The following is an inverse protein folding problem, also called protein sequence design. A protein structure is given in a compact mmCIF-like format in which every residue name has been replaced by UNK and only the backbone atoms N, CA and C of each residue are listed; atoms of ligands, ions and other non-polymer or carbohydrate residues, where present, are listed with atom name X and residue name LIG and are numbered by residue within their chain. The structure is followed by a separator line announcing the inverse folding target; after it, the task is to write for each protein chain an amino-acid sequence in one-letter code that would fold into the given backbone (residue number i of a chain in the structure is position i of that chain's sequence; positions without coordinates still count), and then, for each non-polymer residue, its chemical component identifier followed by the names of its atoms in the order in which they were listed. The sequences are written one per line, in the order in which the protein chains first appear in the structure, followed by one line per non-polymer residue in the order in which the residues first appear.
data_IF_517987395773
#
_entry.id   IF_517987395773
#
_cell.length_a   1.000
_cell.length_b   1.000
_cell.length_c   1.000
_cell.angle_alpha   90.00
_cell.angle_beta   90.00
_cell.angle_gamma   90.00
#
_symmetry.space_group_name_H-M   'P 1'
#
loop_
_entity.id
_entity.type
_entity.pdbx_description
1 polymer ?
#
# COMPACT_ATOMS: atom_id res chain seq x y z
N UNK A 1 5.62 11.87 31.29
CA UNK A 1 5.46 11.68 29.85
C UNK A 1 6.56 11.27 29.75
N UNK A 2 6.44 10.40 28.30
CA UNK A 2 7.80 9.88 27.64
C UNK A 2 8.76 10.68 26.64
N UNK A 3 9.90 11.01 26.93
CA UNK A 3 10.67 11.79 26.76
C UNK A 3 11.88 10.79 25.47
N UNK A 4 10.90 10.89 24.26
CA UNK A 4 11.44 10.42 23.17
C UNK A 4 12.99 11.21 22.55
N UNK A 5 13.87 10.35 21.84
CA UNK A 5 15.23 10.42 21.56
C UNK A 5 15.50 10.82 20.34
N UNK A 6 13.82 10.01 19.38
CA UNK A 6 14.24 10.26 18.38
C UNK A 6 12.67 10.22 17.90
N UNK A 7 12.24 10.80 16.94
CA UNK A 7 11.28 11.72 16.18
C UNK A 7 10.94 10.79 14.70
N UNK A 8 9.85 10.39 14.44
CA UNK A 8 9.58 9.27 12.54
C UNK A 8 8.33 10.37 12.34
N UNK A 9 8.47 11.09 11.18
CA UNK A 9 7.78 11.77 10.91
C UNK A 9 7.34 10.71 9.30
N UNK A 10 6.35 10.30 9.91
CA UNK A 10 5.44 9.18 8.77
C UNK A 10 4.34 9.40 7.86
N UNK A 11 4.89 9.60 6.79
CA UNK A 11 4.10 10.84 5.91
C UNK A 11 4.18 12.51 6.48
N UNK A 12 4.29 13.29 5.14
CA UNK A 12 4.03 15.05 5.29
C UNK A 12 3.39 15.34 6.40
N UNK A 13 2.22 14.87 6.64
CA UNK A 13 1.10 15.11 7.67
C UNK A 13 1.46 15.24 9.09
N UNK A 14 2.76 14.17 9.25
CA UNK A 14 3.10 14.43 11.04
C UNK A 14 4.37 15.41 10.85
N UNK A 15 4.76 16.21 10.12
CA UNK A 15 5.86 17.05 9.84
C UNK A 15 5.37 18.26 10.85
N UNK A 16 4.34 18.74 11.17
CA UNK A 16 4.20 19.60 11.88
C UNK A 16 4.64 19.74 13.31
N UNK A 17 4.83 18.43 13.59
CA UNK A 17 5.50 18.03 14.89
C UNK A 17 6.80 18.35 15.39
N UNK A 18 7.06 18.31 13.42
CA UNK A 18 8.91 19.17 14.36
C UNK A 18 8.61 20.58 14.64
N UNK A 19 7.76 21.12 13.98
CA UNK A 19 7.59 22.77 14.17
C UNK A 19 7.15 23.26 15.82
N UNK A 20 6.41 22.35 16.25
CA UNK A 20 6.53 22.49 17.90
C UNK A 20 7.99 22.38 18.70
N UNK A 21 8.14 21.18 18.50
CA UNK A 21 9.57 21.54 18.89
C UNK A 21 10.73 21.76 18.71
N UNK A 22 10.86 22.88 17.29
CA UNK A 22 11.40 23.63 17.10
C UNK A 22 11.19 24.88 18.66
N UNK A 23 9.68 25.03 18.64
CA UNK A 23 9.35 26.20 19.28
C UNK A 23 9.53 25.66 20.72
N UNK A 24 9.46 24.93 21.27
CA UNK A 24 9.90 24.33 22.75
C UNK A 24 11.20 24.64 23.16
N UNK A 25 12.11 23.91 21.90
CA UNK A 25 13.38 24.11 21.73
C UNK A 25 13.91 25.69 22.25
N UNK A 26 13.63 26.75 21.37
CA UNK A 26 13.64 28.09 21.21
C UNK A 26 13.22 28.46 22.61
N UNK A 27 11.44 28.30 23.27
CA UNK A 27 11.30 28.78 24.09
C UNK A 27 11.49 28.75 25.44
N UNK A 28 11.68 26.93 25.41
CA UNK A 28 12.52 26.50 26.59
C UNK A 28 13.42 26.30 27.07
N UNK A 29 14.44 25.90 26.14
CA UNK A 29 15.31 25.89 26.50
C UNK A 29 16.37 27.33 26.30
N UNK A 30 15.87 28.24 25.13
CA UNK A 30 17.07 29.26 24.95
C UNK A 30 17.17 29.41 24.15
N UNK A 31 17.32 28.62 22.99
CA UNK A 31 18.04 27.97 21.87
C UNK A 31 17.86 29.44 20.59
N UNK A 32 18.58 29.62 19.78
CA UNK A 32 18.14 30.00 18.65
C UNK A 32 17.83 29.10 17.53
N UNK A 33 17.09 29.74 16.61
CA UNK A 33 16.44 29.04 15.61
C UNK A 33 17.51 28.10 15.01
N UNK A 34 18.39 28.24 14.53
CA UNK A 34 19.05 27.63 13.96
C UNK A 34 19.93 26.75 14.57
N UNK A 35 20.32 26.46 16.24
CA UNK A 35 20.50 25.42 17.03
C UNK A 35 19.13 24.70 16.94
N UNK A 36 17.99 24.87 17.30
CA UNK A 36 16.85 24.46 17.93
C UNK A 36 16.54 23.67 16.17
N UNK A 37 16.85 24.24 15.16
CA UNK A 37 16.54 23.21 13.57
C UNK A 37 17.60 22.58 13.68
N UNK A 38 19.21 22.11 14.16
CA UNK A 38 19.71 21.14 14.07
C UNK A 38 19.53 20.21 14.87
N UNK A 39 18.84 20.58 16.37
CA UNK A 39 18.63 19.66 17.32
C UNK A 39 17.36 19.09 16.85
N UNK A 40 16.29 19.54 16.16
CA UNK A 40 15.01 19.03 15.28
C UNK A 40 15.41 17.83 14.65
N UNK A 41 16.22 18.81 13.51
CA UNK A 41 17.21 17.59 12.51
C UNK A 41 17.86 16.23 13.13
N UNK A 42 18.55 16.23 13.59
CA UNK A 42 19.52 15.41 14.52
C UNK A 42 18.67 14.05 14.80
N UNK A 43 17.67 14.40 15.44
CA UNK A 43 16.29 13.36 15.91
C UNK A 43 15.44 13.20 14.77
N UNK A 44 15.21 13.16 13.78
CA UNK A 44 14.36 13.56 13.00
C UNK A 44 13.99 12.71 11.97
N UNK A 45 13.25 11.89 11.30
CA UNK A 45 13.75 10.90 10.17
C UNK A 45 11.48 11.44 9.91
N UNK A 46 12.22 11.30 8.41
CA UNK A 46 10.68 11.09 7.71
C UNK A 46 10.65 10.29 6.65
N UNK A 47 9.76 9.30 6.66
CA UNK A 47 9.21 8.59 5.82
C UNK A 47 8.50 8.96 4.75
N UNK A 48 8.43 8.88 3.53
CA UNK A 48 7.69 9.20 2.17
C UNK A 48 6.94 7.46 1.71
N UNK A 49 5.64 8.35 1.42
CA UNK A 49 4.90 6.46 1.52
C UNK A 49 4.36 7.07 -0.33
N UNK A 50 4.40 7.97 -1.04
CA UNK A 50 3.89 7.75 -2.19
C UNK A 50 4.09 9.04 -3.00
N UNK A 51 4.76 8.46 -4.65
CA UNK A 51 5.25 9.04 -5.50
C UNK A 51 4.08 10.51 -6.30
N UNK A 52 2.79 9.73 -6.09
CA UNK A 52 1.69 10.53 -6.47
C UNK A 52 1.69 11.97 -5.98
N UNK A 53 1.42 12.77 -6.94
CA UNK A 53 1.60 13.88 -6.18
C UNK A 53 0.57 14.34 -4.75
N UNK A 54 -1.42 13.92 -5.78
CA UNK A 54 -2.45 13.85 -5.21
C UNK A 54 -2.23 13.50 -3.35
N UNK A 55 -0.95 12.78 -3.03
CA UNK A 55 -1.08 12.39 -1.19
C UNK A 55 0.00 13.24 -0.93
N UNK A 56 0.73 14.08 -1.43
CA UNK A 56 1.37 15.18 -0.95
C UNK A 56 0.42 16.60 -0.36
N UNK A 57 0.83 16.87 0.88
CA UNK A 57 -0.25 18.12 1.40
C UNK A 57 0.50 19.26 1.05
N UNK A 58 -0.32 20.11 0.70
CA UNK A 58 -0.14 21.42 0.15
C UNK A 58 -1.19 22.61 0.41
N UNK A 59 -0.38 23.81 1.50
CA UNK A 59 -1.28 24.82 1.97
C UNK A 59 -1.14 26.03 1.72
N UNK A 60 -2.34 26.85 0.85
CA UNK A 60 -1.59 28.29 0.58
C UNK A 60 -1.81 28.93 1.38
N UNK A 61 -0.93 30.09 1.27
CA UNK A 61 -0.25 30.94 1.89
C UNK A 61 -1.53 31.98 3.58
N UNK A 62 -2.63 32.14 2.87
CA UNK A 62 -3.85 32.37 3.59
C UNK A 62 -3.94 31.80 4.73
N UNK A 63 -4.10 30.14 4.35
CA UNK A 63 -4.26 28.92 5.06
C UNK A 63 -2.77 28.44 6.02
N UNK A 64 -2.05 28.76 5.73
CA UNK A 64 -1.12 28.46 6.33
C UNK A 64 -0.70 29.73 7.55
N UNK A 65 -1.04 30.47 6.89
CA UNK A 65 -0.83 32.16 8.07
C UNK A 65 -1.54 31.94 9.05
N UNK A 66 -2.75 32.03 9.02
CA UNK A 66 -3.94 31.32 10.09
C UNK A 66 -3.62 30.78 10.97
N UNK A 67 -2.91 29.64 10.99
CA UNK A 67 -2.55 28.46 11.78
C UNK A 67 -0.91 28.64 12.66
N UNK A 68 -0.11 28.80 11.50
CA UNK A 68 1.18 29.02 11.57
C UNK A 68 2.06 30.15 11.78
N UNK A 69 1.40 31.37 11.96
CA UNK A 69 1.84 32.75 11.71
C UNK A 69 2.36 32.80 13.48
N UNK A 70 1.56 32.42 14.38
CA UNK A 70 2.00 32.43 15.93
C UNK A 70 3.61 31.84 15.78
N UNK A 71 4.16 30.52 15.22
CA UNK A 71 5.38 30.07 15.45
C UNK A 71 6.43 30.86 14.84
N UNK A 72 6.18 31.57 13.51
CA UNK A 72 7.27 32.82 13.45
C UNK A 72 7.84 33.71 14.54
N UNK A 73 6.78 34.26 15.10
CA UNK A 73 6.99 34.55 16.78
C UNK A 73 8.08 33.85 17.91
N UNK A 74 7.13 32.49 17.99
CA UNK A 74 8.10 31.89 18.87
C UNK A 74 9.03 31.53 18.47
N UNK A 75 9.40 31.40 17.43
CA UNK A 75 11.07 31.28 16.80
C UNK A 75 11.81 32.09 16.46
N UNK A 76 11.11 33.36 16.49
CA UNK A 76 12.22 34.89 16.46
C UNK A 76 11.84 34.58 14.98
N UNK A 77 11.58 34.51 14.25
CA UNK A 77 11.66 34.66 12.73
C UNK A 77 10.63 35.03 11.62
N UNK A 78 10.90 35.77 10.52
CA UNK A 78 10.25 36.44 9.51
C UNK A 78 8.99 35.61 9.42
N UNK A 79 8.03 35.63 8.99
CA UNK A 79 6.38 34.88 8.19
C UNK A 79 7.34 33.90 7.06
N UNK A 80 7.96 35.24 6.15
CA UNK A 80 8.48 34.51 5.52
C UNK A 80 10.15 33.53 5.25
N UNK A 81 10.50 33.89 6.38
CA UNK A 81 11.56 32.16 6.29
C UNK A 81 10.64 31.18 6.58
N UNK A 82 9.42 31.28 7.68
CA UNK A 82 8.62 30.14 7.83
C UNK A 82 8.10 29.48 6.77
N UNK A 83 7.66 30.35 5.94
CA UNK A 83 7.08 29.95 4.67
C UNK A 83 8.20 29.17 3.84
N UNK A 84 9.20 30.00 3.78
CA UNK A 84 10.21 28.97 2.93
C UNK A 84 10.91 27.62 3.42
N UNK A 85 10.33 27.17 4.56
CA UNK A 85 10.78 26.14 5.03
C UNK A 85 10.10 24.84 4.26
N UNK A 86 8.78 25.44 4.00
CA UNK A 86 8.28 24.25 3.28
C UNK A 86 8.03 24.70 1.66
N UNK A 87 8.80 25.53 1.34
CA UNK A 87 8.92 25.83 -0.33
C UNK A 87 10.14 25.09 -1.18
N UNK A 88 10.15 24.46 -2.24
CA UNK A 88 11.12 24.33 -2.87
C UNK A 88 12.01 25.31 -3.14
N UNK A 89 11.67 25.96 -3.95
CA UNK A 89 11.62 27.70 -4.23
C UNK A 89 12.12 28.63 -2.86
N UNK A 90 12.46 29.06 -2.03
CA UNK A 90 12.02 30.40 -1.24
C UNK A 90 12.03 31.60 -1.86
N UNK A 91 11.38 32.41 -1.29
CA UNK A 91 11.34 33.96 -2.11
C UNK A 91 9.90 33.86 -3.36
N UNK A 92 9.22 32.58 -3.43
CA UNK A 92 8.07 32.15 -4.04
C UNK A 92 6.88 32.43 -3.60
N UNK A 93 6.00 32.53 -5.01
CA UNK A 93 4.45 32.68 -4.10
C UNK A 93 4.17 30.80 -4.13
N UNK A 94 5.28 29.72 -4.48
CA UNK A 94 4.98 28.24 -3.93
C UNK A 94 3.74 28.53 -2.88
N UNK A 95 2.56 27.30 -2.32
CA UNK A 95 2.70 26.45 -1.24
C UNK A 95 3.35 26.57 -0.69
N UNK A 96 3.18 26.13 0.30
CA UNK A 96 3.62 25.31 1.88
C UNK A 96 3.36 24.06 1.57
N UNK A 97 4.24 23.02 1.12
CA UNK A 97 4.38 21.64 1.62
C UNK A 97 4.50 20.63 2.26
N UNK A 98 4.00 20.27 2.94
CA UNK A 98 4.37 19.56 4.60
C UNK A 98 5.80 18.22 3.88
N UNK A 99 5.85 17.96 2.86
CA UNK A 99 6.84 17.13 2.54
C UNK A 99 7.80 18.00 2.40
N UNK A 100 8.10 19.15 2.00
CA UNK A 100 9.59 20.25 1.85
C UNK A 100 9.81 19.93 3.32
N UNK A 101 8.73 20.91 3.93
CA UNK A 101 9.21 20.97 5.85
C UNK A 101 9.59 19.72 6.56
N UNK A 102 9.46 18.53 5.87
CA UNK A 102 9.87 17.46 6.97
C UNK A 102 11.17 16.97 6.22
N UNK A 103 11.42 17.14 4.76
CA UNK A 103 12.79 17.05 4.43
C UNK A 103 13.84 17.87 5.10
N UNK A 104 13.32 19.66 5.48
CA UNK A 104 14.01 20.70 5.55
C UNK A 104 14.31 20.04 7.40
N UNK A 105 13.32 19.39 8.04
CA UNK A 105 13.23 19.64 9.46
C UNK A 105 13.79 18.38 9.78
N UNK A 106 14.11 17.03 8.97
CA UNK A 106 14.19 15.39 9.57
C UNK A 106 16.30 15.63 8.81
N UNK A 107 16.92 14.70 9.13
CA UNK A 107 18.47 14.41 8.76
C UNK A 107 18.02 13.84 7.72
N UNK A 108 17.65 12.80 8.56
CA UNK A 108 17.02 10.95 7.38
C UNK A 108 16.03 11.43 7.25
N UNK A 109 15.93 10.43 5.56
CA UNK A 109 14.65 10.29 4.84
C UNK A 109 14.76 9.15 3.90
N UNK A 110 14.00 8.34 3.56
CA UNK A 110 13.57 7.21 2.79
C UNK A 110 12.35 7.06 2.44
N UNK A 111 12.84 6.46 1.34
CA UNK A 111 10.97 5.57 0.25
C UNK A 111 10.89 4.37 1.07
N UNK A 112 9.72 3.86 0.81
CA UNK A 112 9.35 2.26 0.92
C UNK A 112 9.58 1.04 0.11
N UNK A 113 10.56 1.10 -0.55
CA UNK A 113 11.41 0.54 -1.50
C UNK A 113 12.25 0.94 -2.17
N UNK A 114 13.14 0.30 -2.68
CA UNK A 114 14.39 0.74 -3.67
C UNK A 114 13.64 1.61 -4.42
N UNK A 115 13.07 1.29 -5.51
CA UNK A 115 12.55 1.70 -6.38
C UNK A 115 11.74 3.53 -5.94
N UNK A 116 11.04 3.16 -5.17
CA UNK A 116 10.01 4.56 -4.42
C UNK A 116 11.23 5.41 -4.19
N UNK A 117 12.86 4.89 -3.36
CA UNK A 117 13.74 5.39 -2.45
C UNK A 117 14.28 6.50 -4.17
N UNK A 118 14.55 5.71 -5.44
CA UNK A 118 15.11 6.38 -6.52
C UNK A 118 13.83 7.36 -7.17
N UNK A 119 12.98 7.06 -7.12
CA UNK A 119 11.77 8.02 -7.50
C UNK A 119 11.45 9.31 -6.39
N UNK A 120 11.48 8.82 -5.09
CA UNK A 120 12.01 10.03 -4.01
C UNK A 120 12.73 11.16 -4.21
N UNK A 121 14.34 10.37 -4.63
CA UNK A 121 15.68 11.16 -5.02
C UNK A 121 14.71 11.97 -5.87
N UNK A 122 14.30 11.66 -7.16
CA UNK A 122 14.55 12.29 -8.56
C UNK A 122 13.06 13.45 -7.75
N UNK A 123 12.03 13.29 -7.08
CA UNK A 123 10.71 14.20 -6.93
C UNK A 123 11.40 15.40 -6.15
N UNK A 124 11.98 15.25 -5.13
CA UNK A 124 12.52 15.80 -4.47
C UNK A 124 14.02 16.85 -4.56
N UNK A 125 14.45 16.53 -6.35
CA UNK A 125 15.96 17.05 -6.47
C UNK A 125 16.13 18.34 -6.15
N UNK A 126 15.01 19.28 -6.33
CA UNK A 126 14.88 20.79 -6.09
C UNK A 126 15.52 21.42 -4.62
N UNK A 127 14.90 20.55 -3.34
CA UNK A 127 15.59 20.76 -2.01
C UNK A 127 16.75 21.08 -2.30
N UNK A 128 17.70 20.09 -2.37
CA UNK A 128 18.94 20.10 -2.44
C UNK A 128 19.31 20.69 -3.49
N UNK A 129 19.56 21.75 -3.67
CA UNK A 129 20.29 22.70 -4.98
C UNK A 129 22.02 22.51 -4.81
N UNK A 130 22.45 22.45 -6.26
CA UNK A 130 23.59 22.19 -6.25
C UNK A 130 24.17 20.80 -6.49
N UNK A 131 23.23 19.80 -5.81
CA UNK A 131 23.51 18.42 -5.90
C UNK A 131 22.78 17.51 -7.14
N UNK A 132 22.98 16.47 -7.72
CA UNK A 132 22.94 15.56 -8.68
C UNK A 132 21.78 15.21 -7.68
N UNK A 133 20.37 15.09 -8.80
CA UNK A 133 19.42 13.86 -8.29
C UNK A 133 19.98 12.95 -7.20
N UNK A 134 21.14 12.07 -7.77
CA UNK A 134 21.52 10.88 -7.42
C UNK A 134 22.02 10.75 -5.68
N UNK A 135 22.88 12.32 -5.68
CA UNK A 135 23.18 12.47 -4.29
C UNK A 135 22.30 13.00 -3.20
N UNK A 136 20.92 13.18 -3.84
CA UNK A 136 20.03 13.59 -2.49
C UNK A 136 19.86 12.77 -1.53
N UNK A 137 19.73 13.58 -0.41
CA UNK A 137 19.81 12.75 1.14
C UNK A 137 18.32 11.81 1.08
N UNK A 138 17.67 10.93 0.34
CA UNK A 138 16.93 9.84 0.36
C UNK A 138 17.33 8.66 0.19
N UNK A 139 17.06 7.77 1.00
CA UNK A 139 17.40 6.39 0.78
C UNK A 139 16.27 5.63 1.03
N UNK A 140 16.50 4.63 1.16
CA UNK A 140 14.89 3.35 1.18
C UNK A 140 14.87 2.73 2.13
N UNK A 141 13.89 2.57 2.81
CA UNK A 141 13.45 0.61 3.90
C UNK A 141 12.70 0.41 3.53
N UNK A 142 12.33 -0.69 2.80
CA UNK A 142 11.55 -1.85 2.36
C UNK A 142 10.35 -2.13 3.16
N UNK A 143 9.28 -1.78 2.61
CA UNK A 143 7.79 -1.82 3.71
C UNK A 143 8.63 -3.74 3.85
N UNK A 144 7.35 -4.15 5.06
CA UNK A 144 7.84 -5.36 5.59
C UNK A 144 5.87 -5.02 5.74
N UNK A 145 5.68 -6.94 6.58
CA UNK A 145 4.09 -6.86 6.65
C UNK A 145 4.18 -7.45 8.05
N UNK A 146 3.22 -7.60 9.12
CA UNK A 146 2.97 -8.26 10.43
C UNK A 146 2.51 -9.72 10.08
N UNK A 147 3.68 -10.62 10.38
CA UNK A 147 3.13 -12.07 9.40
C UNK A 147 2.12 -12.54 11.34
N UNK A 148 2.21 -12.11 11.98
CA UNK A 148 0.97 -12.53 13.00
C UNK A 148 0.01 -12.62 12.65
N UNK A 149 -0.52 -11.33 12.17
CA UNK A 149 -1.35 -10.87 11.61
C UNK A 149 -1.92 -11.38 10.35
N UNK A 150 -1.43 -11.40 9.18
CA UNK A 150 -1.47 -11.37 7.98
C UNK A 150 -1.37 -12.73 7.42
N UNK A 151 -0.35 -13.67 8.28
CA UNK A 151 -0.89 -15.24 7.69
C UNK A 151 -1.64 -15.71 8.58
N UNK A 152 -2.35 -16.74 7.74
CA UNK A 152 -3.58 -17.91 8.28
C UNK A 152 -2.59 -18.46 9.20
N UNK A 153 -3.95 -18.97 10.61
CA UNK A 153 -3.55 -19.54 11.59
C UNK A 153 -3.15 -21.05 10.89
N UNK A 154 -3.80 -21.44 10.01
CA UNK A 154 -3.07 -22.61 8.94
C UNK A 154 -2.19 -22.64 8.87
N UNK A 155 -0.98 -21.52 7.90
CA UNK A 155 -0.24 -21.59 7.95
C UNK A 155 1.24 -21.56 8.72
N UNK A 156 0.39 -20.76 10.03
CA UNK A 156 1.31 -20.94 10.83
C UNK A 156 1.99 -22.19 11.64
N UNK A 157 0.78 -23.20 11.64
CA UNK A 157 0.51 -24.33 12.20
C UNK A 157 1.75 -24.96 11.22
N UNK A 158 1.35 -24.72 9.82
CA UNK A 158 1.87 -25.24 9.03
C UNK A 158 3.68 -25.12 9.13
N UNK A 159 3.69 -23.94 9.15
CA UNK A 159 5.24 -23.61 9.21
C UNK A 159 6.00 -23.72 10.74
N UNK A 160 4.82 -23.83 11.55
CA UNK A 160 5.21 -24.52 13.11
C UNK A 160 6.22 -25.62 12.97
N UNK A 161 5.51 -26.64 12.49
CA UNK A 161 5.15 -28.09 12.04
C UNK A 161 6.69 -28.45 11.24
N UNK A 162 7.08 -27.56 9.84
CA UNK A 162 7.67 -28.28 9.37
C UNK A 162 9.22 -27.41 9.05
N UNK A 163 9.30 -26.16 9.83
CA UNK A 163 10.14 -25.19 9.88
C UNK A 163 10.64 -25.21 11.70
N UNK A 164 10.08 -25.31 12.03
CA UNK A 164 10.18 -25.17 13.92
C UNK A 164 9.81 -23.81 14.17
N UNK A 165 9.43 -23.41 15.76
CA UNK A 165 9.03 -21.98 15.92
C UNK A 165 9.75 -20.99 15.80
N UNK A 166 11.10 -21.49 15.72
CA UNK A 166 12.27 -20.33 15.52
C UNK A 166 12.26 -19.41 14.42
N UNK A 167 11.56 -20.20 13.01
CA UNK A 167 10.73 -19.23 11.95
C UNK A 167 9.67 -18.14 12.32
N UNK A 168 9.21 -18.18 13.11
CA UNK A 168 8.72 -16.75 14.22
C UNK A 168 9.66 -15.68 14.77
N UNK A 169 10.67 -16.23 15.15
CA UNK A 169 12.07 -15.04 16.10
C UNK A 169 12.91 -14.64 14.09
N UNK A 170 13.12 -15.93 14.01
CA UNK A 170 14.35 -15.02 12.49
C UNK A 170 13.10 -15.07 11.37
N UNK A 171 12.41 -14.76 11.13
CA UNK A 171 11.46 -14.67 10.08
C UNK A 171 11.92 -13.71 9.02
N UNK A 172 12.72 -12.93 8.68
CA UNK A 172 13.59 -12.04 8.29
C UNK A 172 15.00 -13.06 7.74
N UNK A 173 15.57 -13.64 8.46
CA UNK A 173 16.44 -14.72 7.70
C UNK A 173 16.18 -15.86 6.79
N UNK A 174 16.69 -15.59 5.62
CA UNK A 174 16.32 -17.04 4.75
C UNK A 174 16.67 -18.24 5.00
N UNK A 175 17.70 -18.69 5.57
CA UNK A 175 18.13 -19.96 6.45
C UNK A 175 16.76 -20.47 7.08
N UNK A 176 16.25 -19.36 7.74
CA UNK A 176 14.64 -19.59 8.56
C UNK A 176 13.73 -20.32 7.82
N UNK A 177 13.34 -20.17 6.64
CA UNK A 177 12.75 -20.67 5.45
C UNK A 177 13.66 -22.14 4.62
N UNK A 178 14.39 -22.41 4.96
CA UNK A 178 14.86 -23.47 3.95
C UNK A 178 14.25 -24.77 4.19
N UNK A 179 13.80 -24.89 5.20
CA UNK A 179 13.14 -26.41 5.63
C UNK A 179 11.68 -26.59 4.58
N UNK A 180 11.48 -25.63 4.06
CA UNK A 180 10.28 -25.85 3.19
C UNK A 180 10.36 -25.96 2.00
N UNK A 181 11.30 -26.45 1.21
CA UNK A 181 12.02 -27.16 0.11
C UNK A 181 11.72 -28.59 0.38
N UNK A 182 12.00 -29.41 1.91
CA UNK A 182 11.58 -30.11 2.12
C UNK A 182 10.47 -31.04 2.15
N UNK A 183 9.08 -29.85 1.99
CA UNK A 183 7.98 -30.26 2.37
C UNK A 183 7.37 -30.79 1.07
N UNK A 184 6.57 -31.95 0.97
CA UNK A 184 5.95 -32.30 -0.57
C UNK A 184 5.07 -31.25 -1.08
N UNK A 185 4.86 -31.01 -2.28
CA UNK A 185 4.37 -30.43 -3.12
C UNK A 185 2.72 -30.79 -2.80
N UNK A 186 1.66 -31.95 -2.69
CA UNK A 186 1.33 -32.39 -1.69
C UNK A 186 0.49 -31.76 -1.02
N UNK A 187 1.61 -31.47 0.47
CA UNK A 187 1.37 -31.29 1.85
C UNK A 187 0.71 -30.09 1.63
N UNK A 188 1.33 -29.18 0.53
CA UNK A 188 1.79 -27.49 -0.04
C UNK A 188 0.33 -27.05 -0.47
N UNK A 189 -0.27 -28.59 -1.15
CA UNK A 189 -1.38 -28.35 -2.52
C UNK A 189 -2.19 -27.70 -1.36
N UNK A 190 -2.70 -29.53 -0.28
CA UNK A 190 -3.84 -29.58 0.21
C UNK A 190 -3.76 -28.20 1.20
N UNK A 191 -3.17 -27.77 1.86
CA UNK A 191 -2.82 -26.67 2.63
C UNK A 191 -3.56 -25.55 1.50
N UNK A 192 -3.12 -25.23 0.68
CA UNK A 192 -3.94 -24.28 -0.42
C UNK A 192 -5.12 -24.14 -0.57
N UNK A 193 -5.73 -25.96 -1.03
CA UNK A 193 -6.89 -25.80 -1.27
C UNK A 193 -7.84 -25.63 0.19
N UNK A 194 -7.58 -26.17 1.49
CA UNK A 194 -8.35 -26.36 2.65
C UNK A 194 -8.49 -24.56 3.02
N UNK A 195 -7.79 -23.87 2.29
CA UNK A 195 -7.86 -21.97 2.77
C UNK A 195 -8.47 -21.37 1.45
N UNK A 196 -8.23 -22.46 0.48
CA UNK A 196 -9.39 -21.58 -0.60
C UNK A 196 -10.94 -22.06 -0.19
N UNK A 197 -11.31 -23.49 0.37
CA UNK A 197 -12.21 -23.54 -0.02
C UNK A 197 -12.92 -22.98 1.74
N UNK A 198 -12.34 -22.53 2.51
CA UNK A 198 -12.54 -21.77 3.60
C UNK A 198 -13.28 -20.50 3.17
N UNK A 199 -12.25 -19.87 2.01
CA UNK A 199 -13.03 -18.65 1.54
C UNK A 199 -14.01 -18.69 0.63
N UNK A 200 -14.36 -19.74 -0.25
CA UNK A 200 -15.79 -19.87 -0.85
C UNK A 200 -16.45 -20.21 0.20
N UNK A 201 -16.20 -20.91 1.10
CA UNK A 201 -17.48 -21.07 2.21
C UNK A 201 -17.65 -19.43 3.17
N UNK A 202 -16.61 -18.78 3.03
CA UNK A 202 -17.03 -17.33 3.54
C UNK A 202 -17.71 -16.36 2.46
N UNK A 203 -17.54 -16.76 1.41
CA UNK A 203 -18.43 -15.97 0.09
C UNK A 203 -19.98 -16.59 0.03
N UNK A 204 -20.18 -17.83 0.41
CA UNK A 204 -21.24 -18.58 -0.28
C UNK A 204 -22.37 -18.78 1.12
N UNK A 205 -21.53 -18.13 2.45
CA UNK A 205 -22.25 -17.82 3.80
C UNK A 205 -22.63 -16.55 3.92
N UNK A 206 -21.21 -15.57 4.14
CA UNK A 206 -21.34 -14.51 4.95
C UNK A 206 -21.36 -13.49 3.58
N UNK A 207 -21.13 -13.50 2.90
CA UNK A 207 -21.31 -12.88 1.64
C UNK A 207 -22.41 -12.75 0.90
N UNK A 208 -23.54 -13.95 1.12
CA UNK A 208 -24.71 -14.41 0.46
C UNK A 208 -25.72 -13.16 0.81
N UNK A 209 -25.52 -13.17 2.21
CA UNK A 209 -26.72 -12.28 2.98
C UNK A 209 -26.52 -10.46 2.99
N UNK A 210 -25.25 -10.18 2.56
CA UNK A 210 -24.89 -8.73 2.38
C UNK A 210 -25.38 -8.85 0.90
N UNK A 211 -25.22 -9.46 -0.09
CA UNK A 211 -25.42 -9.23 -1.47
C UNK A 211 -27.21 -9.41 -2.11
N UNK A 212 -27.90 -10.35 -1.00
CA UNK A 212 -29.47 -10.16 -0.73
C UNK A 212 -29.88 -8.99 -0.33
N UNK A 213 -29.32 -8.21 0.32
CA UNK A 213 -30.11 -7.29 1.15
C UNK A 213 -29.71 -5.84 0.08
N UNK A 214 -28.60 -6.08 -0.78
CA UNK A 214 -28.35 -4.91 -1.49
C UNK A 214 -28.51 -5.13 -3.12
N UNK A 215 -28.84 -6.20 -3.22
CA UNK A 215 -29.32 -6.25 -4.52
C UNK A 215 -31.09 -6.48 -5.40
N UNK A 216 -31.67 -5.66 -6.02
CA UNK A 216 -32.74 -5.49 -6.19
C UNK A 216 -33.26 -7.02 -6.88
N UNK A 217 -32.23 -8.14 -7.31
CA UNK A 217 -32.77 -9.09 -8.12
C UNK A 217 -32.07 -10.46 -6.89
N UNK A 218 -32.79 -11.33 -6.26
CA UNK A 218 -31.94 -11.86 -5.28
C UNK A 218 -32.06 -13.31 -6.30
N UNK A 219 -32.37 -13.65 -7.12
CA UNK A 219 -32.18 -14.88 -8.10
C UNK A 219 -30.56 -14.46 -8.69
N UNK A 220 -30.16 -13.31 -9.02
CA UNK A 220 -28.67 -12.72 -9.83
C UNK A 220 -27.76 -13.67 -8.32
N UNK A 221 -28.05 -13.16 -7.45
CA UNK A 221 -26.76 -13.39 -6.19
C UNK A 221 -26.96 -15.10 -6.10
N UNK A 222 -28.00 -15.72 -5.99
CA UNK A 222 -28.21 -17.08 -5.88
C UNK A 222 -27.11 -17.57 -7.16
N UNK A 223 -27.58 -17.08 -8.07
CA UNK A 223 -26.89 -17.92 -9.89
C UNK A 223 -25.28 -16.84 -9.66
N UNK A 224 -24.75 -16.43 -8.38
CA UNK A 224 -23.24 -16.00 -8.35
C UNK A 224 -23.03 -16.99 -7.47
N UNK A 225 -23.52 -16.90 -6.52
CA UNK A 225 -23.02 -18.10 -5.16
C UNK A 225 -22.53 -18.93 -5.80
N UNK A 226 -23.77 -20.13 -6.58
CA UNK A 226 -23.84 -20.74 -7.28
C UNK A 226 -22.57 -21.62 -8.33
N UNK A 227 -21.97 -20.72 -8.81
CA UNK A 227 -20.97 -20.23 -9.64
C UNK A 227 -19.66 -20.38 -9.71
N UNK A 228 -19.76 -20.25 -8.00
CA UNK A 228 -18.05 -20.10 -7.50
C UNK A 228 -17.70 -21.45 -7.53
N UNK A 229 -16.53 -22.03 -7.97
CA UNK A 229 -16.11 -23.09 -8.21
C UNK A 229 -14.64 -23.15 -7.98
N UNK A 230 -14.72 -24.28 -6.81
CA UNK A 230 -13.65 -24.60 -6.43
C UNK A 230 -12.37 -24.86 -7.14
N UNK A 231 -12.46 -25.32 -8.52
CA UNK A 231 -11.45 -25.74 -9.00
C UNK A 231 -10.93 -25.19 -10.29
N UNK A 232 -11.97 -24.16 -10.29
CA UNK A 232 -11.50 -22.21 -11.03
C UNK A 232 -10.06 -22.25 -10.18
N UNK A 233 -9.38 -21.47 -11.26
CA UNK A 233 -8.20 -20.88 -10.85
C UNK A 233 -8.86 -18.97 -10.22
N UNK A 234 -8.60 -18.72 -9.03
CA UNK A 234 -9.39 -17.70 -8.65
C UNK A 234 -7.94 -17.03 -8.50
N UNK A 235 -8.61 -15.53 -9.24
CA UNK A 235 -7.89 -14.24 -9.21
C UNK A 235 -8.46 -13.30 -8.44
N UNK A 236 -7.33 -12.54 -7.84
CA UNK A 236 -8.14 -11.56 -6.75
C UNK A 236 -7.00 -10.24 -7.36
N UNK A 237 -7.69 -9.30 -7.39
CA UNK A 237 -7.64 -7.95 -7.07
C UNK A 237 -8.29 -7.32 -5.92
N UNK A 238 -7.51 -6.73 -4.63
CA UNK A 238 -8.42 -6.05 -3.84
C UNK A 238 -6.97 -4.56 -3.58
N UNK A 239 -7.63 -3.60 -3.64
CA UNK A 239 -7.13 -2.32 -3.18
C UNK A 239 -8.34 -0.97 -3.54
N UNK A 240 -7.68 0.02 -2.99
CA UNK A 240 -7.83 1.42 -3.46
C UNK A 240 -7.97 1.69 -4.85
N UNK A 241 -9.34 1.66 -5.41
CA UNK A 241 -8.91 1.93 -6.20
C UNK A 241 -8.88 3.71 -6.71
N UNK A 242 -7.98 3.42 -7.60
CA UNK A 242 -7.39 4.72 -7.97
C UNK A 242 -6.93 4.64 -9.41
N UNK A 243 -6.67 5.59 -10.69
CA UNK A 243 -6.19 5.61 -11.46
C UNK A 243 -5.41 4.61 -12.13
N UNK A 244 -4.09 5.20 -11.44
CA UNK A 244 -2.66 4.61 -11.92
C UNK A 244 -2.73 2.79 -11.41
N UNK A 245 -3.59 2.73 -10.47
CA UNK A 245 -3.64 1.02 -10.46
C UNK A 245 -4.06 0.48 -11.39
N UNK A 246 -4.75 0.77 -12.16
CA UNK A 246 -5.02 -0.03 -13.65
C UNK A 246 -6.18 -1.09 -13.27
N UNK A 247 -7.25 -0.73 -12.44
CA UNK A 247 -8.40 -1.80 -12.37
C UNK A 247 -8.76 -1.97 -13.80
N UNK A 248 -8.98 -1.45 -14.51
CA UNK A 248 -9.56 -1.40 -15.63
C UNK A 248 -8.73 -2.45 -16.92
N UNK A 249 -7.51 -2.77 -16.78
CA UNK A 249 -6.69 -3.39 -17.37
C UNK A 249 -6.94 -4.66 -17.95
N UNK A 250 -7.19 -4.94 -16.98
CA UNK A 250 -8.44 -6.27 -17.22
C UNK A 250 -9.63 -6.52 -18.83
N UNK A 251 -10.41 -5.19 -19.04
CA UNK A 251 -11.21 -4.84 -19.75
C UNK A 251 -11.29 -4.36 -20.88
N UNK A 252 -9.58 -4.31 -21.19
CA UNK A 252 -9.44 -3.47 -22.53
C UNK A 252 -10.30 -4.58 -23.59
N UNK A 253 -10.11 -5.33 -23.52
CA UNK A 253 -10.59 -6.87 -24.70
C UNK A 253 -11.49 -7.49 -23.58
N UNK A 254 -12.94 -7.04 -23.80
CA UNK A 254 -14.28 -8.13 -23.06
C UNK A 254 -14.48 -9.65 -24.22
N UNK A 255 -14.16 -9.89 -25.38
CA UNK A 255 -14.20 -10.60 -25.66
C UNK A 255 -13.36 -11.35 -25.75
N UNK A 256 -12.25 -11.20 -25.76
CA UNK A 256 -11.03 -12.07 -25.27
C UNK A 256 -10.89 -12.62 -24.32
N UNK A 257 -11.63 -11.88 -22.94
CA UNK A 257 -12.04 -12.26 -21.57
C UNK A 257 -12.97 -13.01 -21.86
N UNK A 258 -13.92 -12.44 -21.98
CA UNK A 258 -15.01 -13.76 -22.22
C UNK A 258 -14.83 -15.15 -22.87
N UNK A 259 -13.69 -15.35 -23.57
CA UNK A 259 -13.14 -16.46 -23.90
C UNK A 259 -12.72 -17.19 -23.12
N UNK A 260 -11.75 -16.48 -22.25
CA UNK A 260 -10.88 -16.65 -20.95
C UNK A 260 -11.45 -17.91 -19.69
N UNK A 261 -12.87 -16.54 -19.44
CA UNK A 261 -13.28 -17.21 -18.45
C UNK A 261 -14.42 -17.78 -18.81
N UNK A 262 -14.98 -18.45 -19.94
CA UNK A 262 -15.89 -19.31 -20.08
C UNK A 262 -14.72 -20.74 -20.40
N UNK A 263 -13.54 -20.75 -20.65
CA UNK A 263 -12.99 -22.32 -20.74
C UNK A 263 -13.73 -23.03 -19.89
N UNK A 264 -14.63 -24.38 -20.06
CA UNK A 264 -14.38 -25.21 -19.48
C UNK A 264 -13.38 -26.14 -18.94
N UNK A 265 -12.62 -25.96 -19.58
CA UNK A 265 -11.43 -27.07 -19.59
C UNK A 265 -10.31 -26.76 -18.39
N UNK A 266 -10.24 -25.13 -17.74
CA UNK A 266 -9.55 -24.13 -17.95
C UNK A 266 -10.13 -23.32 -17.40
N UNK A 267 -11.10 -23.52 -15.96
CA UNK A 267 -11.98 -22.28 -15.42
C UNK A 267 -11.32 -21.33 -14.82
N UNK A 268 -11.69 -19.95 -14.72
CA UNK A 268 -11.16 -19.02 -14.41
C UNK A 268 -12.12 -17.89 -13.81
N UNK A 269 -11.64 -17.54 -12.87
CA UNK A 269 -12.71 -16.21 -11.87
C UNK A 269 -12.09 -15.09 -11.11
N UNK A 270 -12.86 -13.98 -11.49
CA UNK A 270 -12.22 -12.91 -11.04
C UNK A 270 -12.86 -12.69 -9.89
N UNK A 271 -12.17 -11.91 -9.10
CA UNK A 271 -12.59 -11.43 -7.22
C UNK A 271 -11.73 -10.05 -7.13
N UNK A 272 -12.69 -8.96 -7.36
CA UNK A 272 -12.45 -7.57 -7.30
C UNK A 272 -12.98 -7.18 -5.81
N UNK A 273 -12.27 -6.48 -5.24
CA UNK A 273 -12.58 -5.45 -3.81
C UNK A 273 -12.05 -4.55 -3.70
N UNK A 274 -12.37 -3.63 -2.83
CA UNK A 274 -11.84 -2.15 -2.66
C UNK A 274 -12.88 -0.98 -2.59
N UNK A 275 -12.15 -0.03 -2.18
CA UNK A 275 -13.29 1.49 -1.85
C UNK A 275 -12.25 2.72 -2.84
N UNK A 276 -13.01 3.22 -3.51
CA UNK A 276 -12.50 4.80 -3.78
C UNK A 276 -12.49 5.75 -2.85
N UNK A 277 -11.61 6.87 -2.75
CA UNK A 277 -11.80 7.99 -1.67
C UNK A 277 -13.31 8.49 -2.09
N UNK A 278 -13.93 9.28 -1.44
CA UNK A 278 -15.56 9.83 -1.64
C UNK A 278 -14.95 11.22 -2.88
N UNK A 279 -14.25 11.50 -2.82
CA UNK A 279 -13.53 12.74 -3.76
C UNK A 279 -13.15 12.57 -5.08
N UNK A 280 -12.63 10.95 -5.39
CA UNK A 280 -12.08 10.22 -6.34
C UNK A 280 -13.18 9.64 -7.25
N UNK A 281 -13.87 10.89 -8.32
CA UNK A 281 -14.81 10.28 -9.31
C UNK A 281 -14.28 9.27 -10.52
N UNK A 282 -12.70 9.60 -10.63
CA UNK A 282 -12.11 8.14 -11.48
C UNK A 282 -12.44 6.55 -10.98
N UNK A 283 -11.84 6.97 -9.24
CA UNK A 283 -11.74 5.58 -9.15
C UNK A 283 -13.37 5.16 -8.88
N UNK A 284 -14.21 6.12 -8.42
CA UNK A 284 -15.80 5.62 -8.14
C UNK A 284 -16.16 4.69 -9.80
N UNK A 285 -15.71 5.82 -10.78
CA UNK A 285 -16.34 5.42 -12.34
C UNK A 285 -15.37 3.33 -12.27
N UNK A 286 -14.54 3.88 -12.10
CA UNK A 286 -13.71 2.28 -11.89
C UNK A 286 -14.48 1.21 -11.51
N UNK A 287 -15.28 1.26 -10.21
CA UNK A 287 -15.53 0.58 -9.52
C UNK A 287 -17.13 0.08 -10.10
N UNK A 288 -17.55 1.50 -10.54
CA UNK A 288 -19.05 1.26 -10.91
C UNK A 288 -18.90 0.09 -12.32
N UNK A 289 -17.95 0.60 -13.69
CA UNK A 289 -17.86 -0.03 -14.78
C UNK A 289 -17.30 -1.90 -14.63
N UNK A 290 -16.31 -2.47 -13.06
CA UNK A 290 -16.52 -3.26 -12.65
C UNK A 290 -17.98 -4.14 -12.87
N UNK A 291 -18.87 -3.19 -11.89
CA UNK A 291 -19.84 -4.09 -11.74
C UNK A 291 -20.79 -3.92 -12.67
N UNK A 292 -20.82 -3.13 -13.13
CA UNK A 292 -21.43 -3.58 -14.60
C UNK A 292 -20.69 -4.50 -15.51
N UNK A 293 -19.57 -5.07 -15.85
CA UNK A 293 -19.42 -5.82 -16.71
C UNK A 293 -19.33 -7.34 -15.35
N UNK A 294 -19.64 -7.39 -14.83
CA UNK A 294 -19.50 -8.47 -13.40
C UNK A 294 -21.18 -8.86 -13.67
N UNK A 295 -22.15 -8.10 -14.22
CA UNK A 295 -23.70 -8.32 -14.12
C UNK A 295 -24.21 -8.94 -16.11
N UNK A 296 -22.66 -8.51 -16.79
CA UNK A 296 -23.31 -9.08 -18.40
C UNK A 296 -23.37 -10.45 -18.45
N UNK A 297 -24.26 -11.22 -19.01
CA UNK A 297 -24.57 -12.55 -19.28
C UNK A 297 -22.94 -13.78 -19.15
N UNK A 298 -22.18 -13.30 -19.82
CA UNK A 298 -20.83 -13.85 -20.57
C UNK A 298 -19.98 -13.55 -18.70
N UNK A 299 -20.35 -13.04 -18.22
CA UNK A 299 -19.25 -12.79 -16.71
C UNK A 299 -20.02 -12.77 -15.38
N UNK A 300 -21.71 -13.47 -15.35
CA UNK A 300 -22.26 -13.51 -14.18
C UNK A 300 -21.58 -14.53 -13.80
N UNK A 301 -20.86 -14.64 -12.48
CA UNK A 301 -19.99 -15.55 -11.65
C UNK A 301 -18.97 -15.86 -11.68
N UNK A 302 -18.34 -15.12 -13.28
CA UNK A 302 -16.78 -15.11 -13.42
C UNK A 302 -16.04 -14.26 -13.13
N UNK A 303 -16.74 -12.73 -13.09
CA UNK A 303 -16.08 -11.45 -12.24
C UNK A 303 -17.15 -11.27 -11.28
N UNK A 304 -16.66 -11.09 -10.43
CA UNK A 304 -17.40 -11.14 -9.04
C UNK A 304 -16.57 -9.99 -7.98
N UNK A 305 -17.16 -8.48 -7.70
CA UNK A 305 -16.80 -7.57 -7.06
C UNK A 305 -17.54 -7.88 -5.95
N UNK A 306 -16.89 -8.06 -4.38
CA UNK A 306 -16.76 -7.73 -3.13
C UNK A 306 -17.74 -6.52 -2.54
N UNK A 307 -18.01 -6.25 -2.05
CA UNK A 307 -18.64 -5.04 -1.06
C UNK A 307 -18.15 -4.96 0.02
N UNK A 308 -17.91 -3.92 0.47
CA UNK A 308 -17.84 -3.50 1.94
C UNK A 308 -16.20 -3.79 1.97
N UNK A 309 -15.14 -3.87 1.21
CA UNK A 309 -13.54 -4.14 1.67
C UNK A 309 -13.41 -3.92 2.81
N UNK A 310 -13.31 -4.70 4.02
CA UNK A 310 -12.23 -4.55 5.11
C UNK A 310 -11.57 -4.97 5.76
N UNK A 311 -10.86 -5.42 6.68
CA UNK A 311 -9.63 -5.96 7.24
C UNK A 311 -9.77 -7.49 6.99
N UNK A 312 -11.45 -7.85 7.46
CA UNK A 312 -11.81 -9.74 7.84
C UNK A 312 -11.89 -9.91 5.93
N UNK A 313 -12.77 -9.04 5.30
CA UNK A 313 -12.58 -9.45 3.48
C UNK A 313 -10.83 -9.57 3.12
N UNK A 314 -9.73 -9.12 3.43
CA UNK A 314 -8.56 -8.51 2.97
C UNK A 314 -7.96 -9.71 3.27
N UNK A 315 -7.70 -10.33 4.93
CA UNK A 315 -7.78 -11.47 5.08
C UNK A 315 -7.89 -12.79 4.31
N UNK A 316 -9.03 -12.56 4.07
CA UNK A 316 -10.10 -13.87 3.58
C UNK A 316 -9.26 -13.93 1.99
N UNK A 317 -9.44 -12.41 1.43
CA UNK A 317 -9.04 -12.59 -0.11
C UNK A 317 -7.43 -12.78 0.16
N UNK A 318 -6.12 -12.71 0.58
CA UNK A 318 -4.97 -12.66 0.26
C UNK A 318 -4.56 -13.90 1.09
N UNK A 319 -5.20 -14.82 1.70
CA UNK A 319 -5.30 -16.52 2.30
C UNK A 319 -6.01 -17.43 0.69
N UNK A 320 -7.04 -17.18 0.15
CA UNK A 320 -8.01 -17.67 0.25
C UNK A 320 -8.11 -17.85 -2.06
N UNK A 321 -7.13 -16.85 -2.59
CA UNK A 321 -7.49 -16.65 -4.00
C UNK A 321 -5.67 -17.57 -4.10
N UNK A 322 -5.98 -17.62 -5.42
CA UNK A 322 -4.73 -18.60 -6.34
C UNK A 322 -3.47 -17.56 -6.12
N UNK A 323 -4.16 -16.75 -7.32
CA UNK A 323 -3.34 -15.42 -7.74
C UNK A 323 -3.74 -14.35 -7.17
N UNK A 324 -2.84 -13.58 -6.53
CA UNK A 324 -2.87 -12.10 -6.42
C UNK A 324 -2.80 -10.75 -7.23
N UNK A 325 -3.45 -10.52 -7.92
CA UNK A 325 -3.10 -9.24 -9.44
C UNK A 325 -2.91 -7.76 -9.02
N UNK A 326 -1.66 -7.59 -9.63
CA UNK A 326 -0.90 -6.16 -9.39
C UNK A 326 -1.27 -5.63 -10.58
N UNK A 327 -1.68 -4.33 -10.98
CA UNK A 327 -1.50 -4.39 -12.39
C UNK A 327 -0.95 -2.05 -12.31
N UNK A 328 0.13 -1.99 -11.36
CA UNK A 328 -0.04 -0.60 -11.15
C UNK A 328 0.51 0.13 -12.35
N UNK A 329 0.43 1.69 -12.90
CA UNK A 329 1.82 2.10 -13.66
C UNK A 329 3.02 2.27 -12.52
N UNK A 330 3.78 1.84 -13.38
CA UNK A 330 5.34 2.02 -12.95
C UNK A 330 5.60 3.54 -13.51
N UNK A 331 6.21 4.01 -12.64
CA UNK A 331 6.61 3.76 -11.22
C UNK A 331 5.61 4.15 -10.29
N UNK A 332 4.53 3.85 -9.86
CA UNK A 332 3.86 5.24 -9.60
C UNK A 332 3.31 3.89 -7.77
N UNK A 333 3.32 2.82 -7.79
CA UNK A 333 3.42 2.29 -6.46
C UNK A 333 4.74 1.98 -5.59
N UNK A 334 4.40 2.84 -4.49
CA UNK A 334 5.49 2.98 -3.70
C UNK A 334 6.03 1.86 -3.00
N UNK A 335 5.26 0.61 -2.63
CA UNK A 335 5.36 -0.17 -2.15
C UNK A 335 4.77 -1.28 -2.31
N UNK A 336 3.47 -1.63 -2.33
CA UNK A 336 2.85 -2.81 -2.70
C UNK A 336 2.65 -3.86 -1.70
N UNK A 337 2.57 -3.86 -0.36
CA UNK A 337 2.76 -4.65 0.62
C UNK A 337 1.73 -5.64 0.66
N UNK A 338 0.59 -5.94 -0.57
CA UNK A 338 -0.43 -6.61 -0.48
C UNK A 338 0.08 -7.89 -0.88
N UNK A 339 0.95 -7.69 -1.82
CA UNK A 339 1.91 -8.88 -2.41
C UNK A 339 2.49 -9.64 -1.52
N UNK A 340 2.76 -9.13 -0.54
CA UNK A 340 3.89 -9.60 0.68
C UNK A 340 2.78 -10.53 1.74
N UNK A 341 1.61 -10.10 1.70
CA UNK A 341 0.59 -10.81 2.69
C UNK A 341 -0.02 -12.07 1.76
N UNK A 342 -0.03 -11.96 0.63
CA UNK A 342 -0.53 -12.90 -0.15
C UNK A 342 0.73 -14.16 -0.26
N UNK A 343 1.76 -13.75 -0.59
CA UNK A 343 3.34 -14.60 -0.19
C UNK A 343 3.21 -15.36 0.43
N UNK A 344 2.83 -14.67 1.57
CA UNK A 344 3.53 -15.01 2.99
C UNK A 344 2.19 -16.28 3.10
N UNK A 345 0.79 -16.65 2.61
CA UNK A 345 -0.25 -17.51 2.48
C UNK A 345 -0.07 -18.20 1.09
N UNK A 346 1.11 -18.42 0.84
CA UNK A 346 1.10 -19.30 -0.64
C UNK A 346 0.08 -19.30 -1.38
N UNK A 347 0.29 -17.80 -1.60
CA UNK A 347 -0.84 -16.94 -2.81
C UNK A 347 0.46 -16.81 -3.77
N UNK A 348 0.16 -16.87 -5.01
CA UNK A 348 1.20 -16.42 -6.07
C UNK A 348 1.25 -14.65 -6.40
N UNK A 349 2.41 -13.79 -6.54
CA UNK A 349 2.16 -12.61 -6.92
C UNK A 349 2.26 -11.97 -8.44
N UNK A 350 0.98 -12.31 -8.78
CA UNK A 350 1.45 -11.57 -10.35
C UNK A 350 0.96 -10.18 -10.70
N UNK A 351 2.61 -9.53 -11.23
CA UNK A 351 2.57 -8.10 -10.53
C UNK A 351 3.29 -7.10 -12.16
N UNK A 352 2.97 -5.90 -12.17
CA UNK A 352 4.02 -5.18 -12.49
C UNK A 352 5.27 -4.85 -11.64
N UNK A 353 6.27 -4.90 -12.52
CA UNK A 353 7.61 -5.12 -11.89
C UNK A 353 7.62 -3.64 -10.99
N UNK A 354 7.08 -2.98 -10.03
CA UNK A 354 7.12 -1.83 -9.45
C UNK A 354 7.10 -2.18 -7.78
N UNK A 355 7.36 -0.96 -7.03
CA UNK A 355 7.42 -1.16 -5.47
C UNK A 355 8.20 -2.16 -5.11
N UNK A 356 8.41 -3.00 -4.13
CA UNK A 356 9.06 -3.87 -3.12
C UNK A 356 9.18 -4.87 -4.45
N UNK A 357 8.04 -5.56 -5.08
CA UNK A 357 8.39 -6.57 -6.07
C UNK A 357 9.38 -6.33 -7.51
N UNK A 358 10.02 -4.90 -7.24
CA UNK A 358 10.74 -4.77 -8.12
C UNK A 358 12.22 -5.59 -7.92
N UNK A 359 12.55 -5.45 -6.56
CA UNK A 359 13.48 -5.75 -6.31
C UNK A 359 13.04 -7.12 -5.23
N UNK A 360 12.05 -8.06 -4.76
CA UNK A 360 11.58 -9.27 -4.61
C UNK A 360 12.06 -10.17 -5.97
N UNK A 361 11.47 -9.82 -6.66
CA UNK A 361 11.30 -11.05 -7.88
C UNK A 361 12.75 -10.45 -8.34
N UNK A 362 13.78 -9.45 -8.68
CA UNK A 362 15.12 -9.04 -9.38
C UNK A 362 16.34 -10.00 -8.70
N UNK A 363 16.09 -10.06 -7.26
CA UNK A 363 16.95 -10.70 -6.08
C UNK A 363 16.72 -12.13 -5.97
N UNK A 364 15.47 -12.75 -6.64
CA UNK A 364 15.04 -14.11 -6.96
C UNK A 364 14.58 -14.54 -7.68
N UNK A 365 15.48 -15.04 -8.72
CA UNK A 365 15.30 -15.75 -10.40
C UNK A 365 13.94 -16.86 -10.33
N UNK A 366 13.46 -17.57 -9.15
CA UNK A 366 12.72 -18.35 -8.63
C UNK A 366 11.33 -17.65 -8.21
N UNK A 367 11.20 -16.73 -7.99
CA UNK A 367 9.60 -15.95 -7.42
C UNK A 367 8.83 -14.97 -8.56
N UNK A 368 8.31 -16.65 -9.10
CA UNK A 368 7.31 -15.96 -9.38
C UNK A 368 7.11 -16.52 -10.85
#
# INVERSE_FOLDING_TARGET
GINSTLYHCNEGHAALLNLQRLADFVQEKGLSYQEALEMVRSSSLYTVHTPVPAGHDYFDENLAYKYLHPYADKLGISWADLMNMGRENPDTNERFSMSVFALNTCQEANGVSWLHGEVSKKMFAGIWKGYSWEESHVGYVTNGVHMPTWAASEWKAFYAKHLGDQVFEHQSEPKAWEGIFNVSDEAIWEMRMALKNKFINFLRRDFKEKWLANQGDPSAVVNIVDRINPNALIIGFARRFATYKRAHLLFTDLDRLAKIVNNEQFPVQFIFAGKAHPADGAGQGLIKRIVEISRMPQFLGKIIFLEDYNMIVAKRLVTGVDIWLNTPTRPLEASGTSGEKAEMNGVLNFSVLDGWWYEGYRFNEHAG
#
